data_IF_531735764234
#
_entry.id   IF_531735764234
#
_cell.length_a   1.000
_cell.length_b   1.000
_cell.length_c   1.000
_cell.angle_alpha   90.00
_cell.angle_beta   90.00
_cell.angle_gamma   90.00
#
_symmetry.space_group_name_H-M   'P 1'
#
loop_
_entity.id
_entity.type
_entity.pdbx_description
1 polymer ?
#
# COMPACT_ATOMS: atom_id res chain seq x y z
N UNK A 1 13.79 -16.09 -0.68
CA UNK A 1 14.55 -15.07 -1.12
C UNK A 1 13.63 -14.24 -1.85
N UNK A 2 14.36 -13.38 -2.43
CA UNK A 2 14.20 -12.20 -3.84
C UNK A 2 15.48 -11.67 -4.06
N UNK A 3 15.48 -11.48 -5.36
CA UNK A 3 16.63 -11.05 -5.73
C UNK A 3 16.23 -10.39 -7.09
N UNK A 4 15.77 -8.80 -6.85
CA UNK A 4 15.70 -7.60 -7.90
C UNK A 4 16.96 -6.89 -8.49
N UNK A 5 16.90 -7.71 -9.84
CA UNK A 5 18.00 -7.50 -10.93
C UNK A 5 17.79 -5.91 -11.03
N UNK A 6 18.60 -4.96 -11.87
CA UNK A 6 18.70 -3.89 -12.95
C UNK A 6 17.81 -2.89 -12.17
N UNK A 7 17.74 -2.41 -10.82
CA UNK A 7 17.35 -1.48 -10.48
C UNK A 7 17.81 -0.12 -10.24
N UNK A 8 17.02 0.94 -10.19
CA UNK A 8 17.41 2.32 -9.83
C UNK A 8 17.18 2.66 -8.35
N UNK A 9 17.85 2.75 -7.19
CA UNK A 9 17.36 2.98 -6.47
C UNK A 9 17.17 4.32 -5.79
N UNK A 10 15.98 4.78 -5.63
CA UNK A 10 15.97 5.80 -4.65
C UNK A 10 17.54 6.22 -4.18
N UNK A 11 18.24 7.53 -4.27
CA UNK A 11 19.57 7.81 -3.05
C UNK A 11 20.83 7.60 -3.84
N UNK A 12 20.48 6.73 -4.97
CA UNK A 12 21.91 5.77 -5.10
C UNK A 12 22.07 6.52 -7.17
N UNK A 13 23.48 6.40 -7.08
CA UNK A 13 23.83 6.58 -8.70
C UNK A 13 23.85 4.97 -9.66
N UNK A 14 23.39 4.77 -10.43
CA UNK A 14 23.46 3.66 -11.31
C UNK A 14 22.20 2.81 -10.71
N UNK A 15 23.16 1.69 -11.70
CA UNK A 15 21.98 0.59 -11.77
C UNK A 15 22.69 -0.60 -10.37
N UNK A 16 21.60 -1.37 -9.79
CA UNK A 16 22.12 -2.30 -8.95
C UNK A 16 20.91 -3.01 -8.40
N UNK A 17 21.61 -4.45 -8.46
CA UNK A 17 20.68 -4.97 -8.36
C UNK A 17 20.56 -5.74 -6.65
N UNK A 18 19.26 -6.17 -5.70
CA UNK A 18 18.78 -5.91 -4.40
C UNK A 18 19.05 -7.62 -4.17
N UNK A 19 19.02 -7.66 -2.90
CA UNK A 19 18.87 -9.15 -2.16
C UNK A 19 18.03 -9.24 -1.53
N UNK A 20 17.17 -9.79 -0.97
CA UNK A 20 16.28 -9.82 0.24
C UNK A 20 15.88 -10.81 0.94
N UNK A 21 15.98 -10.98 1.90
CA UNK A 21 15.54 -12.57 2.64
C UNK A 21 13.87 -12.96 2.39
N UNK A 22 13.91 -14.05 2.92
CA UNK A 22 12.31 -14.92 3.30
C UNK A 22 11.95 -13.52 4.39
N UNK A 23 12.78 -13.38 5.56
CA UNK A 23 11.91 -12.24 6.42
C UNK A 23 11.78 -10.55 5.84
N UNK A 24 12.08 -10.47 5.05
CA UNK A 24 12.07 -8.77 4.49
C UNK A 24 13.27 -8.37 4.52
N UNK A 25 14.33 -8.60 4.48
CA UNK A 25 15.38 -7.79 4.84
C UNK A 25 16.33 -7.75 3.97
N UNK A 26 17.18 -6.32 3.94
CA UNK A 26 17.92 -5.79 2.84
C UNK A 26 19.45 -6.85 3.13
N UNK A 27 19.84 -8.54 2.15
CA UNK A 27 20.97 -8.58 2.61
C UNK A 27 22.25 -8.15 1.98
N UNK A 28 21.67 -8.15 0.40
CA UNK A 28 23.23 -7.17 -0.39
C UNK A 28 22.46 -6.34 -1.14
N UNK A 29 22.97 -5.36 -1.57
CA UNK A 29 22.79 -4.25 -2.57
C UNK A 29 24.53 -3.90 -3.51
N UNK A 30 24.04 -4.24 -4.87
CA UNK A 30 25.90 -4.11 -5.35
C UNK A 30 25.57 -4.39 -6.95
N UNK A 31 26.53 -3.45 -7.71
CA UNK A 31 25.90 -3.27 -8.95
C UNK A 31 25.89 -4.10 -9.74
N UNK A 32 25.80 -5.83 -9.55
CA UNK A 32 25.54 -7.16 -9.94
C UNK A 32 25.81 -7.89 -8.96
N UNK A 33 24.74 -8.66 -8.99
CA UNK A 33 24.84 -9.87 -7.97
C UNK A 33 24.32 -11.41 -9.11
N UNK A 34 25.55 -12.41 -8.81
CA UNK A 34 24.84 -13.42 -9.24
C UNK A 34 23.78 -14.12 -9.21
N UNK A 35 23.21 -14.39 -9.70
CA UNK A 35 21.68 -14.88 -9.37
C UNK A 35 22.04 -16.65 -9.43
N UNK A 36 22.92 -17.53 -10.21
CA UNK A 36 23.51 -18.50 -10.06
C UNK A 36 23.72 -18.84 -8.29
N UNK A 37 24.29 -18.04 -7.84
CA UNK A 37 24.64 -18.41 -6.12
C UNK A 37 23.30 -18.35 -5.30
N UNK A 38 22.14 -18.31 -5.81
CA UNK A 38 21.09 -17.92 -5.37
C UNK A 38 19.51 -18.72 -5.67
N UNK A 39 20.04 -20.24 -5.79
CA UNK A 39 19.03 -20.60 -7.04
C UNK A 39 17.55 -20.73 -6.29
N UNK A 40 17.63 -20.82 -5.12
CA UNK A 40 16.14 -20.70 -4.47
C UNK A 40 15.22 -19.46 -4.52
N UNK A 41 16.09 -18.21 -5.03
CA UNK A 41 15.68 -16.73 -4.60
C UNK A 41 14.57 -16.10 -5.88
N UNK A 42 13.82 -15.98 -5.77
CA UNK A 42 12.40 -15.28 -7.17
C UNK A 42 13.45 -14.01 -7.47
N UNK A 43 13.56 -14.60 -8.84
CA UNK A 43 14.20 -13.42 -9.45
C UNK A 43 13.21 -12.37 -10.12
N UNK A 44 13.63 -10.84 -10.11
CA UNK A 44 12.59 -9.61 -10.73
C UNK A 44 14.27 -8.83 -11.28
N UNK A 45 13.34 -8.50 -12.81
CA UNK A 45 14.68 -8.20 -13.17
C UNK A 45 13.32 -6.67 -13.50
N UNK A 46 14.05 -5.61 -12.52
CA UNK A 46 13.36 -4.10 -12.57
C UNK A 46 13.47 -3.12 -13.71
N UNK A 47 14.09 -3.51 -14.87
CA UNK A 47 14.15 -3.19 -16.25
C UNK A 47 14.56 -1.41 -15.95
N UNK A 48 15.72 -1.11 -15.07
CA UNK A 48 15.53 0.17 -14.58
C UNK A 48 14.72 1.16 -14.19
N UNK A 49 13.55 0.37 -13.50
CA UNK A 49 12.98 1.13 -12.89
C UNK A 49 13.44 1.49 -11.41
N UNK A 50 12.67 2.24 -11.41
CA UNK A 50 13.36 3.40 -9.46
C UNK A 50 12.63 2.03 -8.72
N UNK A 51 13.51 1.43 -7.46
CA UNK A 51 13.15 1.08 -6.28
C UNK A 51 13.09 2.13 -5.45
N UNK A 52 12.11 2.34 -4.46
CA UNK A 52 12.07 3.36 -3.20
C UNK A 52 11.45 2.15 -2.03
N UNK A 53 11.51 3.26 -0.85
CA UNK A 53 10.63 2.28 0.22
C UNK A 53 8.88 3.01 -0.36
N UNK A 54 8.49 1.98 0.51
CA UNK A 54 7.25 2.11 0.41
C UNK A 54 6.34 3.05 0.97
N UNK A 55 5.35 3.33 0.82
CA UNK A 55 4.65 4.73 1.67
C UNK A 55 3.75 4.33 2.68
N UNK A 56 4.23 5.14 3.62
CA UNK A 56 3.39 4.86 4.99
C UNK A 56 1.93 5.81 4.68
N UNK A 57 0.84 5.81 5.17
CA UNK A 57 -0.27 6.16 5.35
C UNK A 57 -0.36 6.17 6.90
N UNK A 58 -0.50 7.62 7.11
CA UNK A 58 -0.19 7.39 8.61
C UNK A 58 -1.99 8.46 9.06
N UNK A 59 -3.20 8.20 8.39
CA UNK A 59 -4.49 8.79 8.32
C UNK A 59 -5.45 8.32 7.67
N UNK A 60 -6.02 7.64 8.06
CA UNK A 60 -7.12 6.99 7.24
C UNK A 60 -8.25 6.54 8.31
N UNK A 61 -9.83 6.30 7.68
CA UNK A 61 -10.84 5.62 7.94
C UNK A 61 -11.15 4.45 7.10
N UNK A 62 -10.76 3.27 7.57
CA UNK A 62 -11.12 2.22 6.61
C UNK A 62 -12.21 2.05 6.71
N UNK A 63 -12.87 1.89 7.98
CA UNK A 63 -14.60 2.16 8.17
C UNK A 63 -15.31 2.43 7.56
N UNK A 64 -14.73 3.89 7.10
CA UNK A 64 -15.54 4.85 6.14
C UNK A 64 -15.06 4.85 4.73
N UNK A 65 -14.21 4.19 4.29
CA UNK A 65 -14.12 3.65 2.83
C UNK A 65 -15.22 3.47 1.77
N UNK A 66 -15.43 3.93 0.69
CA UNK A 66 -15.98 3.76 -0.44
C UNK A 66 -17.65 4.14 -0.13
N UNK A 67 -17.64 4.82 1.30
CA UNK A 67 -19.08 5.06 1.24
C UNK A 67 -20.21 6.43 0.35
N UNK A 68 -19.13 7.24 -0.19
CA UNK A 68 -19.94 8.22 -0.98
C UNK A 68 -20.37 7.56 -1.93
N UNK A 69 -20.23 6.80 -2.27
CA UNK A 69 -20.13 5.75 -3.75
C UNK A 69 -21.39 5.16 -3.65
N UNK A 70 -22.08 5.03 -2.23
CA UNK A 70 -23.53 4.42 -2.11
C UNK A 70 -24.57 5.56 -2.17
N UNK A 71 -24.49 5.90 -3.22
CA UNK A 71 -25.68 7.12 -4.02
C UNK A 71 -26.15 8.29 -2.80
N UNK A 72 -26.07 9.19 -3.32
CA UNK A 72 -26.81 10.49 -2.71
C UNK A 72 -25.61 11.09 -3.72
N UNK A 73 -26.18 12.39 -4.56
CA UNK A 73 -25.23 13.90 -4.46
C UNK A 73 -26.08 14.35 -2.90
N UNK A 74 -24.83 14.55 -1.88
CA UNK A 74 -24.81 14.64 -0.57
C UNK A 74 -24.14 16.31 -1.08
N UNK A 75 -25.03 17.13 -1.57
CA UNK A 75 -24.55 18.85 -1.15
C UNK A 75 -24.67 19.21 0.39
N UNK A 76 -22.97 19.00 0.73
CA UNK A 76 -22.58 19.39 1.96
C UNK A 76 -22.04 20.66 1.83
N UNK A 77 -22.30 21.95 2.50
CA UNK A 77 -22.27 23.31 2.21
C UNK A 77 -21.74 23.26 3.43
N UNK A 78 -21.23 22.62 4.50
CA UNK A 78 -20.30 22.71 5.87
C UNK A 78 -20.16 21.64 6.56
N UNK A 79 -19.16 21.34 6.93
CA UNK A 79 -18.37 20.30 7.82
C UNK A 79 -19.78 19.71 8.98
N UNK A 80 -20.58 20.19 9.57
CA UNK A 80 -21.27 20.19 10.76
C UNK A 80 -22.40 19.29 9.63
N UNK A 81 -22.69 19.07 8.25
CA UNK A 81 -23.00 18.52 7.64
C UNK A 81 -22.87 17.26 7.09
N UNK A 82 -21.49 17.73 7.05
CA UNK A 82 -20.88 16.18 6.14
C UNK A 82 -20.57 14.79 7.99
N UNK A 83 -20.50 15.83 8.85
CA UNK A 83 -20.24 14.83 10.18
C UNK A 83 -22.21 14.37 10.52
N UNK A 84 -22.71 14.94 9.76
CA UNK A 84 -24.57 14.49 10.70
C UNK A 84 -24.42 13.57 9.48
N UNK A 85 -24.58 13.66 8.32
CA UNK A 85 -24.55 12.70 7.12
C UNK A 85 -24.11 11.34 7.30
N UNK A 86 -22.28 11.46 8.04
CA UNK A 86 -21.44 10.58 7.84
C UNK A 86 -22.48 9.74 9.65
N UNK A 87 -22.62 9.91 10.16
CA UNK A 87 -23.72 9.68 11.65
C UNK A 87 -24.84 8.89 11.27
N UNK A 88 -25.51 9.37 10.36
CA UNK A 88 -26.87 8.43 9.86
C UNK A 88 -26.32 7.59 8.78
N UNK A 89 -25.59 7.73 8.36
CA UNK A 89 -24.77 6.18 7.04
C UNK A 89 -24.40 4.91 8.34
N UNK A 90 -23.76 5.60 9.80
CA UNK A 90 -22.91 4.27 10.49
C UNK A 90 -23.89 3.32 11.09
N UNK A 91 -25.33 4.27 11.03
CA UNK A 91 -26.10 3.42 11.79
C UNK A 91 -26.33 2.19 11.07
N UNK A 92 -26.60 2.17 9.77
CA UNK A 92 -27.07 1.35 8.84
C UNK A 92 -25.19 -0.07 8.60
N UNK A 93 -24.61 0.63 8.86
CA UNK A 93 -23.00 -0.42 8.73
C UNK A 93 -23.45 -1.79 9.77
N UNK A 94 -23.22 -2.62 8.88
CA UNK A 94 -22.61 -4.31 8.99
C UNK A 94 -21.53 -4.31 9.50
N UNK A 95 -20.92 -5.34 10.46
CA UNK A 95 -19.48 -5.44 10.68
C UNK A 95 -19.03 -6.19 9.27
N UNK A 96 -19.95 -6.64 8.11
CA UNK A 96 -19.53 -7.49 7.16
C UNK A 96 -19.10 -6.30 6.45
N UNK A 97 -20.39 -5.84 5.82
CA UNK A 97 -20.00 -4.24 5.37
C UNK A 97 -19.04 -3.61 5.43
N UNK A 98 -18.35 -3.31 6.81
CA UNK A 98 -17.08 -2.53 6.64
C UNK A 98 -15.97 -3.53 6.92
N UNK A 99 -16.12 -4.77 6.83
CA UNK A 99 -14.80 -5.90 6.86
C UNK A 99 -14.32 -5.79 4.75
N UNK A 100 -15.91 -6.18 4.15
CA UNK A 100 -15.05 -5.65 2.73
C UNK A 100 -14.73 -4.63 2.22
N UNK A 101 -15.29 -3.82 2.55
CA UNK A 101 -14.50 -2.36 2.22
C UNK A 101 -13.31 -1.73 2.77
N UNK A 102 -13.14 -2.30 3.92
CA UNK A 102 -12.07 -2.08 4.06
C UNK A 102 -10.88 -2.78 4.03
N UNK A 103 -11.20 -4.07 3.84
CA UNK A 103 -10.40 -5.10 2.82
C UNK A 103 -10.09 -4.53 1.79
N UNK A 104 -11.33 -4.38 1.08
CA UNK A 104 -10.56 -3.83 -0.59
C UNK A 104 -10.19 -2.35 -0.09
N UNK A 105 -9.93 -1.46 0.27
CA UNK A 105 -9.39 -0.27 0.76
C UNK A 105 -8.05 -0.62 0.77
N UNK A 106 -7.63 -1.63 2.14
CA UNK A 106 -6.32 -2.13 2.29
C UNK A 106 -5.42 -2.75 1.48
N UNK A 107 -6.66 -3.65 0.14
CA UNK A 107 -5.78 -4.44 -1.36
C UNK A 107 -5.59 -3.47 -2.06
N UNK A 108 -5.94 -2.06 -2.41
CA UNK A 108 -5.65 -1.22 -3.16
C UNK A 108 -5.00 -0.40 -2.43
N UNK A 109 -4.53 0.31 -1.83
CA UNK A 109 -3.44 0.86 -0.74
C UNK A 109 -2.02 -0.20 -0.91
N UNK A 110 -1.67 -1.16 -0.57
CA UNK A 110 -1.23 -2.71 -1.11
C UNK A 110 -0.46 -2.19 -2.71
N UNK A 111 -1.35 -2.51 -3.37
CA UNK A 111 -1.41 -2.46 -5.10
C UNK A 111 -0.57 -1.03 -5.44
N UNK A 112 -1.11 -0.37 -5.01
CA UNK A 112 -0.10 1.24 -5.05
C UNK A 112 0.85 1.53 -4.36
N UNK A 113 1.31 0.66 -3.76
CA UNK A 113 2.86 1.11 -3.31
C UNK A 113 2.27 0.99 -1.26
N UNK A 114 1.42 1.32 -0.81
CA UNK A 114 1.27 1.61 0.66
C UNK A 114 1.43 0.49 1.87
N UNK A 115 2.45 0.41 1.89
CA UNK A 115 2.73 -1.03 3.01
C UNK A 115 2.36 -0.67 4.60
N UNK A 116 2.11 0.42 5.01
CA UNK A 116 2.08 0.89 6.31
C UNK A 116 0.76 2.04 6.45
N UNK A 117 -0.21 1.39 7.13
CA UNK A 117 -1.41 1.86 7.39
C UNK A 117 -1.66 1.76 8.84
N UNK A 118 -1.93 3.58 9.29
CA UNK A 118 -2.69 3.89 10.89
C UNK A 118 -4.31 4.01 10.17
N UNK A 119 -5.46 3.22 10.93
CA UNK A 119 -6.33 3.91 10.52
C UNK A 119 -7.51 4.44 11.49
N UNK A 120 -8.11 5.17 12.25
CA UNK A 120 -9.06 5.77 12.92
C UNK A 120 -10.05 5.26 12.55
N UNK A 121 -10.83 4.55 13.82
CA UNK A 121 -12.51 4.12 13.98
C UNK A 121 -13.05 4.76 14.84
N UNK A 122 -14.06 5.54 14.31
CA UNK A 122 -14.94 6.51 15.20
C UNK A 122 -16.21 5.86 15.69
#
# INVERSE_FOLDING_TARGET
MLLIQNARILGHNGVEDILVSDEGKYLKIEPKIDAAAYPNATVIDAKEMMAAPTFVNTHMHFDKAYTSLRGREDSTETLEDSIRIMHDRIRNYTVEDVRERATRAIRECVMYGTTKLRTNVD
#
